data_IF_556813050628
#
_entry.id   IF_556813050628
#
_cell.length_a   1.000
_cell.length_b   1.000
_cell.length_c   1.000
_cell.angle_alpha   90.00
_cell.angle_beta   90.00
_cell.angle_gamma   90.00
#
_symmetry.space_group_name_H-M   'P 1'
#
loop_
_entity.id
_entity.type
_entity.pdbx_description
1 polymer ?
#
# COMPACT_ATOMS: atom_id res chain seq x y z
N UNK A 1 5.36 -10.67 12.76
CA UNK A 1 6.59 -9.58 12.76
C UNK A 1 6.12 -8.46 13.72
N UNK A 2 6.93 -7.79 14.50
CA UNK A 2 6.48 -6.76 15.37
C UNK A 2 7.65 -5.74 15.35
N UNK A 3 7.96 -4.20 15.38
CA UNK A 3 8.34 -3.92 15.66
C UNK A 3 8.93 -3.40 16.98
N UNK A 4 9.85 -3.36 17.22
CA UNK A 4 10.13 -3.39 18.60
C UNK A 4 10.71 -1.54 18.83
N UNK A 5 11.55 -1.03 18.10
CA UNK A 5 12.43 -0.08 18.21
C UNK A 5 12.18 0.47 16.27
N UNK A 6 12.09 1.92 16.09
CA UNK A 6 12.26 2.72 15.18
C UNK A 6 13.73 3.94 15.36
N UNK A 7 14.82 3.80 14.65
CA UNK A 7 15.15 5.04 14.28
C UNK A 7 15.25 5.65 13.31
N UNK A 8 14.65 7.34 13.34
CA UNK A 8 15.04 8.21 12.30
C UNK A 8 15.96 9.46 12.58
N UNK A 9 16.66 9.70 11.47
CA UNK A 9 17.56 10.57 11.60
C UNK A 9 17.13 11.40 9.98
N UNK A 10 16.68 12.14 9.67
CA UNK A 10 16.82 13.45 8.77
C UNK A 10 15.22 12.97 7.83
N UNK A 11 14.14 12.40 8.20
CA UNK A 11 13.33 12.04 7.61
C UNK A 11 11.96 13.06 7.63
N UNK A 12 11.56 13.83 6.50
CA UNK A 12 10.79 14.64 6.16
C UNK A 12 10.88 16.07 6.89
N UNK A 13 9.85 16.01 8.12
CA UNK A 13 10.51 17.24 9.17
C UNK A 13 10.63 16.62 10.54
N UNK A 14 11.18 14.97 10.33
CA UNK A 14 11.97 14.73 11.62
C UNK A 14 13.22 14.64 11.41
N UNK A 15 13.93 15.83 12.85
CA UNK A 15 15.35 15.48 12.70
C UNK A 15 16.03 14.37 13.19
N UNK A 16 15.47 13.97 14.49
CA UNK A 16 16.07 12.50 15.30
C UNK A 16 14.73 12.09 16.02
N UNK A 17 14.64 11.03 15.55
CA UNK A 17 13.57 10.10 16.89
C UNK A 17 14.01 8.77 16.79
N UNK A 18 13.99 7.90 17.88
CA UNK A 18 14.22 6.81 18.72
C UNK A 18 13.30 6.37 19.38
N UNK A 19 12.11 5.36 18.87
CA UNK A 19 11.08 4.94 19.66
C UNK A 19 10.92 3.79 20.00
N UNK A 20 10.61 3.41 21.21
CA UNK A 20 10.30 2.01 21.37
C UNK A 20 8.64 1.45 21.07
N UNK A 21 8.39 0.60 20.72
CA UNK A 21 6.97 0.29 20.89
C UNK A 21 6.34 -1.21 21.56
N UNK A 22 4.68 -0.69 21.83
CA UNK A 22 4.33 -1.96 22.09
C UNK A 22 4.02 -2.78 20.99
N UNK A 23 3.85 -3.93 21.34
CA UNK A 23 3.80 -5.45 20.58
C UNK A 23 2.14 -5.36 20.23
N UNK A 24 1.32 -4.37 20.41
CA UNK A 24 -0.39 -4.14 19.88
C UNK A 24 -0.45 -3.01 19.44
N UNK A 25 -0.55 -2.16 20.12
CA UNK A 25 -1.12 -0.87 19.84
C UNK A 25 -0.23 0.37 20.50
N UNK A 26 0.24 1.34 19.13
CA UNK A 26 0.97 2.38 19.21
C UNK A 26 -0.13 3.72 18.52
N UNK A 27 -0.28 5.22 19.82
CA UNK A 27 -1.12 6.12 19.21
C UNK A 27 0.04 7.12 19.28
N UNK A 28 -0.53 7.59 18.10
CA UNK A 28 0.67 9.32 18.13
C UNK A 28 -0.61 10.56 18.00
N UNK A 29 -0.71 11.26 19.04
CA UNK A 29 -1.29 12.51 19.18
C UNK A 29 -0.69 13.58 18.66
N UNK A 30 -1.24 14.45 18.11
CA UNK A 30 -0.51 15.85 17.87
C UNK A 30 -1.62 16.53 17.10
N UNK A 31 -1.37 17.90 17.08
CA UNK A 31 -1.93 18.34 15.77
C UNK A 31 -1.79 18.34 14.34
N UNK A 32 -2.41 18.80 12.96
CA UNK A 32 -2.35 18.80 12.05
C UNK A 32 -1.08 19.31 11.65
N UNK A 33 -0.35 18.64 10.76
CA UNK A 33 1.32 18.91 9.95
C UNK A 33 2.36 18.85 10.71
N UNK A 34 2.13 18.63 12.44
CA UNK A 34 3.25 17.86 13.46
C UNK A 34 4.22 17.02 12.97
N UNK A 35 3.61 15.88 12.04
CA UNK A 35 5.10 14.70 11.35
C UNK A 35 3.96 13.46 11.92
N UNK A 36 2.73 13.63 12.72
CA UNK A 36 2.35 12.37 12.96
C UNK A 36 2.49 11.01 11.37
N UNK A 37 1.75 11.60 10.15
CA UNK A 37 1.91 11.13 8.90
C UNK A 37 3.26 10.49 8.34
N UNK A 38 4.26 11.59 8.95
CA UNK A 38 5.49 10.79 8.54
C UNK A 38 6.56 9.90 9.20
N UNK A 39 5.93 9.86 10.95
CA UNK A 39 6.18 8.29 11.38
C UNK A 39 5.96 7.44 10.87
N UNK A 40 4.73 7.12 10.43
CA UNK A 40 3.91 6.11 9.64
C UNK A 40 4.49 5.57 8.49
N UNK A 41 4.89 6.96 7.39
CA UNK A 41 5.66 6.24 6.24
C UNK A 41 6.91 6.01 6.59
N UNK A 42 7.58 6.36 7.58
CA UNK A 42 8.70 6.03 7.85
C UNK A 42 8.46 4.50 8.41
N UNK A 43 7.68 3.77 8.55
CA UNK A 43 7.58 2.44 9.15
C UNK A 43 6.91 1.58 7.53
N UNK A 44 6.28 2.76 6.99
CA UNK A 44 5.69 2.09 5.51
C UNK A 44 7.63 1.64 4.89
N UNK A 45 7.82 2.96 4.35
CA UNK A 45 9.75 3.41 3.92
C UNK A 45 10.30 1.81 3.98
N UNK A 46 10.38 1.28 5.37
CA UNK A 46 10.77 0.19 5.69
C UNK A 46 10.46 -1.31 4.83
N UNK A 47 9.14 -1.44 5.48
CA UNK A 47 8.22 -2.60 4.08
C UNK A 47 8.68 -2.06 3.03
N UNK A 48 8.63 -1.25 2.80
CA UNK A 48 8.50 -0.79 0.86
C UNK A 48 9.74 -0.33 -0.02
N UNK A 49 10.61 -0.16 0.66
CA UNK A 49 11.29 0.81 0.35
C UNK A 49 11.44 1.88 -0.15
N UNK A 50 10.58 2.54 0.05
CA UNK A 50 9.80 3.73 -1.02
C UNK A 50 8.98 4.26 0.53
N UNK A 51 8.47 5.77 -0.12
CA UNK A 51 7.72 6.38 0.65
C UNK A 51 6.15 6.41 0.43
N UNK A 52 5.33 6.27 0.80
CA UNK A 52 3.79 5.71 0.61
C UNK A 52 3.04 7.23 -0.57
N UNK A 53 3.47 8.47 0.28
CA UNK A 53 3.26 10.06 -0.10
C UNK A 53 4.03 10.86 -1.12
N UNK A 54 5.28 10.30 -1.20
CA UNK A 54 6.38 10.74 -1.98
C UNK A 54 6.95 9.90 -3.11
N UNK A 55 6.97 10.04 -4.40
CA UNK A 55 7.75 8.81 -5.35
C UNK A 55 9.27 8.95 -5.31
N UNK A 56 9.68 10.24 -4.84
CA UNK A 56 11.16 10.55 -5.22
C UNK A 56 11.80 10.80 -3.55
N UNK A 57 12.66 9.66 -3.50
CA UNK A 57 13.59 9.18 -2.22
C UNK A 57 14.19 10.45 -2.34
N UNK A 58 14.74 11.54 -2.76
CA UNK A 58 15.33 12.71 -2.36
C UNK A 58 14.58 13.71 -1.88
N UNK A 59 13.70 13.67 -2.21
CA UNK A 59 12.27 14.96 -1.18
C UNK A 59 11.64 14.07 -0.07
N UNK A 60 12.03 12.70 0.39
CA UNK A 60 12.24 12.60 1.63
C UNK A 60 12.77 13.06 2.78
N UNK A 61 14.09 13.43 1.86
CA UNK A 61 14.71 14.10 3.05
C UNK A 61 14.85 15.08 3.63
N UNK A 62 14.89 15.27 4.92
CA UNK A 62 14.68 17.13 5.79
C UNK A 62 15.62 17.62 4.51
N UNK A 63 14.75 19.41 4.71
CA UNK A 63 15.55 20.38 3.82
C UNK A 63 17.01 20.87 3.95
N UNK A 64 17.03 20.84 4.76
CA UNK A 64 18.47 21.23 5.28
C UNK A 64 19.63 19.87 5.75
N UNK A 65 19.61 18.83 5.12
CA UNK A 65 20.34 17.10 5.19
C UNK A 65 20.96 16.92 3.97
N UNK A 66 21.66 16.72 3.96
CA UNK A 66 22.40 15.64 2.70
C UNK A 66 22.25 14.26 3.09
N UNK A 67 21.43 13.65 3.92
CA UNK A 67 20.68 12.71 4.08
C UNK A 67 20.03 11.85 5.06
N UNK A 68 19.39 11.19 4.47
CA UNK A 68 18.20 10.54 5.81
C UNK A 68 18.90 8.88 6.05
N UNK A 69 18.26 8.48 7.14
CA UNK A 69 18.30 7.18 7.84
C UNK A 69 17.10 6.97 8.30
N UNK A 70 16.43 6.15 8.23
CA UNK A 70 15.49 4.87 8.69
C UNK A 70 15.79 3.88 9.33
N UNK A 71 15.54 3.39 10.43
CA UNK A 71 16.48 1.78 11.01
C UNK A 71 15.22 1.25 11.71
N UNK A 72 14.24 -0.40 11.65
CA UNK A 72 14.00 -0.97 12.46
C UNK A 72 14.31 -2.19 12.95
N UNK A 73 14.39 -2.03 14.30
CA UNK A 73 14.52 -3.34 14.89
C UNK A 73 13.09 -4.09 15.25
N UNK A 74 12.90 -5.55 14.75
CA UNK A 74 11.60 -6.24 14.46
C UNK A 74 12.17 -7.66 15.23
N UNK A 75 11.19 -7.99 15.90
CA UNK A 75 10.67 -9.49 16.47
C UNK A 75 10.26 -10.23 15.72
N UNK A 76 11.00 -11.88 15.13
CA UNK A 76 9.78 -12.60 14.30
C UNK A 76 8.67 -13.25 15.28
N UNK A 77 8.29 -13.78 14.80
CA UNK A 77 7.11 -14.60 15.66
C UNK A 77 7.66 -16.01 16.44
N UNK A 78 9.30 -16.54 15.84
CA UNK A 78 10.04 -17.41 16.32
C UNK A 78 10.93 -16.38 17.48
N UNK A 79 10.93 -15.04 17.86
CA UNK A 79 11.98 -14.58 18.31
C UNK A 79 13.27 -13.82 18.10
N UNK A 80 13.67 -14.36 16.32
CA UNK A 80 14.40 -13.54 16.10
C UNK A 80 14.85 -12.24 16.21
N UNK A 81 15.53 -11.67 16.31
CA UNK A 81 15.81 -10.07 15.96
C UNK A 81 15.76 -10.10 14.56
N UNK A 82 15.61 -8.88 13.87
CA UNK A 82 15.62 -8.21 12.57
C UNK A 82 16.12 -6.91 12.39
N UNK A 83 17.14 -6.70 11.70
CA UNK A 83 17.16 -5.16 12.21
C UNK A 83 17.23 -4.64 10.08
N UNK A 84 16.59 -3.73 9.96
CA UNK A 84 16.33 -3.09 8.55
C UNK A 84 16.53 -2.00 8.20
N UNK A 85 17.14 -1.55 7.93
CA UNK A 85 18.19 0.02 7.30
C UNK A 85 17.74 0.43 6.11
N UNK A 86 17.02 1.75 6.30
CA UNK A 86 17.30 1.84 4.64
C UNK A 86 17.54 3.66 4.96
N UNK A 87 18.73 4.05 4.00
CA UNK A 87 19.26 5.23 3.93
C UNK A 87 19.78 5.82 2.45
N UNK A 88 19.91 6.89 2.23
CA UNK A 88 20.24 7.92 1.37
C UNK A 88 21.15 9.11 1.80
N UNK A 89 22.20 9.11 1.02
CA UNK A 89 22.54 10.17 0.79
C UNK A 89 22.56 10.83 -0.46
N UNK A 90 22.45 12.40 -0.53
CA UNK A 90 22.06 13.25 -1.67
C UNK A 90 23.02 12.87 -2.76
N UNK A 91 22.55 13.18 -3.93
CA UNK A 91 22.73 12.37 -5.30
C UNK A 91 24.10 10.80 -5.00
N UNK A 92 23.66 9.82 -3.89
CA UNK A 92 23.85 9.04 -3.91
C UNK A 92 22.41 7.87 -4.39
N UNK A 93 22.87 6.56 -4.57
CA UNK A 93 22.00 5.55 -4.80
C UNK A 93 21.58 5.14 -3.15
N UNK A 94 20.16 4.77 -3.14
CA UNK A 94 19.61 4.62 -1.82
C UNK A 94 19.82 2.94 -1.39
N UNK A 95 20.32 2.66 -0.09
CA UNK A 95 21.09 1.87 0.33
C UNK A 95 19.72 0.84 1.54
N UNK A 96 19.41 -0.37 1.22
CA UNK A 96 18.69 -1.13 2.23
C UNK A 96 19.67 -2.42 2.34
N UNK A 97 19.12 -2.39 3.90
CA UNK A 97 19.95 -3.93 4.37
C UNK A 97 18.87 -4.47 5.30
N UNK A 98 19.57 -5.66 5.37
CA UNK A 98 18.85 -6.54 6.39
C UNK A 98 19.65 -7.33 7.25
N UNK A 99 20.22 -6.96 8.34
CA UNK A 99 20.95 -7.75 9.25
C UNK A 99 22.35 -7.31 8.86
N UNK A 100 22.53 -6.08 8.45
CA UNK A 100 24.00 -5.48 8.15
C UNK A 100 23.89 -5.91 6.87
N UNK A 101 23.38 -7.06 5.96
CA UNK A 101 23.85 -7.33 4.42
C UNK A 101 22.95 -6.29 3.66
N UNK A 102 23.17 -5.45 2.54
CA UNK A 102 22.76 -4.68 1.59
C UNK A 102 21.89 -6.24 0.29
N UNK A 103 20.81 -5.56 -0.09
CA UNK A 103 19.78 -6.08 -0.82
C UNK A 103 20.68 -5.54 -2.14
N UNK A 104 20.55 -6.24 -3.15
CA UNK A 104 20.83 -6.38 -4.69
C UNK A 104 19.74 -5.62 -5.42
N UNK A 105 18.53 -5.87 -4.78
CA UNK A 105 17.25 -5.90 -5.91
C UNK A 105 16.27 -5.66 -4.88
N UNK A 106 15.43 -4.42 -4.47
CA UNK A 106 14.54 -4.18 -3.24
C UNK A 106 13.61 -4.91 -3.31
N UNK A 107 13.11 -5.39 -4.76
CA UNK A 107 12.09 -6.34 -4.74
C UNK A 107 12.11 -7.75 -3.59
N UNK A 108 13.58 -8.00 -3.32
CA UNK A 108 13.69 -9.11 -2.40
C UNK A 108 12.84 -9.00 -1.43
N UNK A 109 13.09 -7.66 -0.87
CA UNK A 109 12.49 -7.06 0.62
C UNK A 109 11.07 -7.00 0.55
N UNK A 110 10.49 -6.64 -0.45
CA UNK A 110 8.92 -6.46 -0.50
C UNK A 110 8.37 -7.77 0.08
N UNK A 111 7.10 -7.57 1.00
CA UNK A 111 6.79 -8.67 1.44
C UNK A 111 7.29 -9.66 2.45
N UNK A 112 8.58 -8.81 3.05
CA UNK A 112 9.33 -9.45 4.27
C UNK A 112 8.56 -8.93 5.42
N UNK A 113 8.25 -7.94 5.27
CA UNK A 113 7.29 -7.16 6.58
C UNK A 113 6.35 -6.78 5.83
N UNK A 114 5.41 -7.76 5.86
CA UNK A 114 3.88 -7.57 5.17
C UNK A 114 3.12 -6.38 5.95
N UNK A 115 2.75 -5.39 5.14
CA UNK A 115 2.13 -4.27 5.55
C UNK A 115 0.90 -3.56 4.94
N UNK A 116 -0.04 -3.07 5.85
CA UNK A 116 -1.26 -2.51 5.26
C UNK A 116 -1.03 -0.98 5.73
N UNK A 117 -1.58 0.22 4.94
CA UNK A 117 -1.84 1.57 5.44
C UNK A 117 -3.04 1.39 4.84
N UNK A 118 -4.37 2.34 5.57
CA UNK A 118 -4.84 3.53 5.28
C UNK A 118 -4.42 4.57 6.34
N UNK A 119 -4.92 5.94 4.60
CA UNK A 119 -4.57 7.00 4.76
C UNK A 119 -5.68 7.84 4.12
N UNK A 120 -6.06 9.46 4.32
CA UNK A 120 -6.85 10.39 3.56
C UNK A 120 -6.62 10.31 2.14
N UNK A 121 -4.92 9.94 1.72
CA UNK A 121 -4.63 9.72 0.00
C UNK A 121 -5.07 8.16 -0.59
N UNK A 122 -5.47 7.78 0.18
CA UNK A 122 -6.31 6.31 -0.41
C UNK A 122 -7.72 6.43 -0.96
N UNK A 123 -7.93 7.87 -0.78
CA UNK A 123 -9.36 8.32 -1.32
C UNK A 123 -9.27 8.20 -3.00
N UNK A 124 -8.01 8.36 -3.39
CA UNK A 124 -7.67 8.81 -5.14
C UNK A 124 -8.10 7.07 -5.56
N UNK A 125 -8.35 5.81 -4.45
CA UNK A 125 -8.87 4.30 -5.03
C UNK A 125 -10.04 4.58 -5.49
N UNK A 126 -10.69 5.65 -4.82
CA UNK A 126 -12.34 5.68 -4.88
C UNK A 126 -12.53 6.52 -6.73
N UNK A 127 -12.42 8.25 -6.21
CA UNK A 127 -11.95 9.11 -6.49
C UNK A 127 -11.32 9.08 -8.11
N UNK A 128 -9.85 8.65 -8.08
CA UNK A 128 -8.75 8.85 -9.19
C UNK A 128 -8.97 7.45 -10.11
N UNK A 129 -8.45 7.40 -10.95
CA UNK A 129 -8.40 6.58 -11.84
C UNK A 129 -8.01 5.31 -11.90
N UNK A 130 -7.93 4.28 -12.95
CA UNK A 130 -7.71 3.12 -13.13
C UNK A 130 -5.85 2.52 -12.34
N UNK A 131 -5.02 3.93 -12.67
CA UNK A 131 -3.87 3.56 -12.33
C UNK A 131 -3.66 3.03 -10.82
N UNK A 132 -4.95 4.31 -9.74
CA UNK A 132 -4.36 3.64 -8.20
C UNK A 132 -5.32 2.36 -7.67
N UNK A 133 -6.24 2.24 -8.53
CA UNK A 133 -6.96 0.79 -8.37
C UNK A 133 -5.54 -0.49 -8.88
N UNK A 134 -4.91 -0.48 -9.91
CA UNK A 134 -3.94 -0.84 -9.99
C UNK A 134 -3.28 -1.02 -9.60
N UNK A 135 -2.67 0.00 -8.63
CA UNK A 135 -1.59 0.08 -7.68
C UNK A 135 -2.08 -0.52 -6.42
N UNK A 136 -3.00 -0.43 -6.36
CA UNK A 136 -3.52 -1.07 -5.19
C UNK A 136 -3.76 -3.03 -4.69
N UNK A 137 -3.97 -3.13 -6.39
CA UNK A 137 -3.83 -4.51 -6.56
C UNK A 137 -2.54 -5.29 -6.32
N UNK A 138 -1.66 -4.48 -7.00
CA UNK A 138 -0.19 -4.73 -7.08
C UNK A 138 0.86 -4.95 -6.36
N UNK A 139 0.13 -3.92 -5.17
CA UNK A 139 1.28 -3.44 -4.09
C UNK A 139 0.68 -4.67 -3.05
N UNK A 140 -0.55 -5.44 -3.08
CA UNK A 140 -0.85 -6.33 -2.02
C UNK A 140 -0.59 -7.37 -2.59
N UNK A 141 -0.87 -7.77 -3.89
CA UNK A 141 -0.23 -9.11 -4.37
C UNK A 141 1.41 -9.27 -4.48
N UNK A 142 1.91 -8.52 -4.38
CA UNK A 142 3.60 -8.38 -4.46
C UNK A 142 3.97 -8.63 -3.12
N UNK A 143 2.77 -8.50 -1.80
CA UNK A 143 3.41 -8.85 -0.73
C UNK A 143 3.82 -10.58 -0.05
N UNK A 144 3.00 -10.95 -0.73
CA UNK A 144 2.47 -12.34 -0.72
C UNK A 144 3.18 -13.43 -1.72
N UNK A 145 3.20 -12.65 -3.00
CA UNK A 145 3.63 -13.60 -4.52
C UNK A 145 4.95 -13.07 -5.02
N UNK A 146 5.80 -13.81 -5.22
CA UNK A 146 7.44 -13.11 -5.86
C UNK A 146 7.66 -13.09 -7.17
N UNK A 147 6.54 -13.64 -7.85
CA UNK A 147 6.75 -14.57 -9.39
C UNK A 147 6.06 -13.30 -9.74
N UNK A 148 4.72 -13.02 -8.84
CA UNK A 148 3.81 -12.08 -9.67
C UNK A 148 4.36 -10.75 -9.53
N UNK A 149 5.18 -10.46 -8.83
CA UNK A 149 6.09 -9.00 -8.18
C UNK A 149 7.04 -9.12 -9.74
N UNK A 150 7.94 -10.35 -9.86
CA UNK A 150 8.59 -10.58 -10.98
C UNK A 150 8.40 -10.32 -11.98
N UNK A 151 6.95 -10.83 -12.33
CA UNK A 151 6.49 -10.89 -13.96
C UNK A 151 5.98 -9.40 -14.04
N UNK A 152 5.53 -8.74 -12.84
CA UNK A 152 4.96 -6.92 -12.87
C UNK A 152 6.00 -5.92 -13.33
N UNK A 153 7.41 -6.40 -12.97
CA UNK A 153 8.80 -5.69 -13.25
C UNK A 153 9.23 -5.82 -14.38
N UNK A 154 9.13 -7.44 -15.66
CA UNK A 154 9.53 -7.64 -17.25
C UNK A 154 8.31 -7.31 -17.53
N UNK A 155 6.61 -6.96 -17.40
CA UNK A 155 5.84 -6.41 -17.89
C UNK A 155 6.16 -4.89 -18.05
N UNK A 156 6.11 -3.78 -17.14
CA UNK A 156 6.63 -2.51 -17.38
C UNK A 156 7.63 -2.21 -17.97
N UNK A 157 8.65 -3.31 -17.65
CA UNK A 157 10.24 -3.02 -18.52
C UNK A 157 9.80 -3.16 -20.36
N UNK A 158 9.32 -4.10 -20.77
CA UNK A 158 8.37 -4.65 -22.02
C UNK A 158 7.57 -3.54 -22.54
N UNK A 159 6.65 -3.27 -21.92
CA UNK A 159 5.59 -2.03 -21.92
C UNK A 159 6.63 -0.82 -22.43
N UNK A 160 7.68 -0.18 -21.44
CA UNK A 160 8.16 0.86 -21.85
C UNK A 160 9.04 0.71 -22.73
N UNK A 161 10.07 -0.55 -23.77
CA UNK A 161 10.74 -0.32 -24.42
C UNK A 161 9.80 -0.63 -26.07
N UNK A 162 8.25 -1.39 -25.37
CA UNK A 162 7.26 -1.20 -27.06
C UNK A 162 7.19 0.15 -27.14
N UNK A 163 6.52 0.90 -26.05
CA UNK A 163 6.44 2.42 -26.17
C UNK A 163 7.42 3.53 -27.03
N UNK A 164 8.73 3.20 -26.74
CA UNK A 164 10.04 3.49 -27.50
C UNK A 164 10.04 3.02 -28.64
N UNK A 165 9.63 2.20 -28.99
CA UNK A 165 9.44 1.73 -30.59
C UNK A 165 8.29 2.53 -31.28
N UNK A 166 7.24 2.22 -30.89
CA UNK A 166 6.13 3.42 -31.46
C UNK A 166 6.36 4.64 -31.38
N UNK A 167 6.90 5.12 -30.61
CA UNK A 167 7.36 6.64 -30.73
C UNK A 167 8.07 7.36 -31.64
N UNK A 168 8.87 6.07 -32.53
CA UNK A 168 10.08 6.67 -33.42
C UNK A 168 9.40 7.01 -34.30
N UNK A 169 10.02 8.01 -35.50
CA UNK A 169 9.54 8.26 -36.77
C UNK A 169 9.45 7.23 -37.89
N UNK A 170 10.46 6.68 -37.80
CA UNK A 170 10.85 5.24 -38.70
C UNK A 170 9.66 3.81 -38.36
N UNK A 171 9.21 3.37 -39.42
CA UNK A 171 8.88 2.20 -38.85
C UNK A 171 9.44 1.27 -37.78
N UNK A 172 9.06 0.83 -36.80
CA UNK A 172 10.20 0.14 -35.77
C UNK A 172 10.57 -1.24 -36.24
N UNK A 173 11.49 -2.04 -35.73
CA UNK A 173 11.58 -3.26 -36.58
C UNK A 173 10.52 -4.24 -36.13
N UNK A 174 9.80 -5.23 -37.09
CA UNK A 174 9.17 -6.12 -36.59
C UNK A 174 9.15 -6.94 -35.36
N UNK A 175 10.63 -7.66 -36.26
CA UNK A 175 10.97 -8.72 -34.94
C UNK A 175 11.53 -8.24 -33.37
N UNK A 176 12.02 -6.75 -33.38
CA UNK A 176 12.26 -6.38 -32.20
C UNK A 176 10.39 -6.24 -31.53
N UNK A 177 9.96 -4.85 -32.03
CA UNK A 177 8.32 -5.12 -31.70
C UNK A 177 7.74 -6.58 -31.23
N UNK A 178 8.00 -7.60 -32.11
CA UNK A 178 7.40 -8.85 -31.53
C UNK A 178 7.44 -9.40 -30.50
N UNK A 179 9.22 -9.01 -30.10
CA UNK A 179 9.46 -9.66 -28.96
C UNK A 179 9.19 -9.11 -27.66
N UNK A 180 9.10 -7.73 -27.90
CA UNK A 180 8.38 -7.24 -26.63
C UNK A 180 6.70 -7.23 -26.20
N UNK A 181 6.26 -7.72 -27.23
CA UNK A 181 4.78 -7.79 -27.58
C UNK A 181 4.90 -9.39 -26.37
N UNK A 182 5.21 -10.45 -26.97
CA UNK A 182 5.08 -11.40 -26.75
C UNK A 182 5.87 -11.49 -24.93
N UNK A 183 6.76 -11.25 -24.28
CA UNK A 183 7.36 -10.68 -23.20
C UNK A 183 6.04 -10.05 -22.43
N UNK A 184 5.60 -8.84 -23.03
CA UNK A 184 4.53 -8.41 -22.34
C UNK A 184 2.77 -9.12 -22.37
N UNK A 185 2.26 -10.17 -23.35
CA UNK A 185 1.44 -11.19 -23.46
C UNK A 185 1.79 -12.05 -21.91
N UNK A 186 3.03 -13.04 -22.23
CA UNK A 186 3.53 -13.62 -21.51
C UNK A 186 3.39 -13.27 -19.84
N UNK A 187 4.10 -11.98 -19.47
CA UNK A 187 3.79 -11.75 -18.09
C UNK A 187 2.43 -11.21 -17.76
N UNK A 188 1.44 -11.00 -18.44
CA UNK A 188 0.38 -9.94 -18.79
C UNK A 188 -0.31 -10.80 -18.19
N UNK A 189 -0.59 -12.04 -18.88
CA UNK A 189 -1.46 -13.51 -18.33
C UNK A 189 -1.12 -13.86 -16.93
N UNK A 190 0.28 -13.90 -17.03
CA UNK A 190 -0.04 -14.27 -15.41
C UNK A 190 -0.34 -13.07 -14.35
N UNK A 191 0.24 -11.87 -14.48
CA UNK A 191 -0.38 -10.61 -13.60
C UNK A 191 -2.17 -11.12 -14.12
N UNK A 192 -3.02 -10.78 -15.21
CA UNK A 192 -4.43 -11.29 -15.10
C UNK A 192 -4.86 -12.37 -14.54
N UNK A 193 -4.12 -13.79 -14.58
CA UNK A 193 -4.74 -14.58 -13.58
C UNK A 193 -5.08 -13.87 -12.31
N UNK A 194 -3.03 -13.57 -11.67
CA UNK A 194 -3.03 -12.95 -10.31
C UNK A 194 -4.19 -12.15 -10.25
N UNK A 195 -4.50 -11.12 -10.44
CA UNK A 195 -5.18 -10.11 -10.24
C UNK A 195 -6.70 -10.35 -9.92
N UNK A 196 -7.54 -11.57 -10.69
CA UNK A 196 -8.48 -11.96 -11.12
C UNK A 196 -8.81 -12.80 -9.62
N UNK A 197 -7.90 -13.67 -9.60
CA UNK A 197 -7.87 -14.86 -8.28
C UNK A 197 -8.02 -14.00 -7.06
N UNK A 198 -6.94 -12.63 -6.61
CA UNK A 198 -7.07 -11.54 -6.12
C UNK A 198 -8.44 -10.96 -5.37
N UNK A 199 -8.98 -10.74 -6.77
CA UNK A 199 -10.13 -9.99 -6.71
C UNK A 199 -11.34 -10.48 -6.35
N UNK A 200 -11.63 -12.08 -6.70
CA UNK A 200 -12.42 -12.96 -6.26
C UNK A 200 -12.00 -13.29 -4.48
N UNK A 201 -10.99 -13.46 -4.24
CA UNK A 201 -10.71 -14.08 -2.76
C UNK A 201 -11.52 -12.55 -1.79
N UNK A 202 -11.19 -11.62 -2.28
CA UNK A 202 -11.05 -10.39 -1.42
C UNK A 202 -12.16 -9.84 -1.68
N UNK A 203 -13.27 -10.03 -2.68
CA UNK A 203 -14.14 -9.86 -2.53
C UNK A 203 -15.45 -9.91 -1.13
N UNK A 204 -15.73 -11.26 -0.77
CA UNK A 204 -16.16 -11.71 0.37
C UNK A 204 -15.86 -10.94 1.41
N UNK A 205 -14.58 -11.28 1.73
CA UNK A 205 -13.69 -10.51 2.68
C UNK A 205 -14.38 -9.25 3.51
N UNK A 206 -13.95 -8.11 1.98
CA UNK A 206 -14.72 -6.98 2.03
C UNK A 206 -15.75 -7.06 2.14
N UNK A 207 -17.50 -7.35 1.90
CA UNK A 207 -18.66 -7.70 1.82
C UNK A 207 -18.69 -7.36 3.54
N UNK A 208 -18.29 -8.59 3.79
CA UNK A 208 -18.07 -9.12 5.55
C UNK A 208 -17.54 -8.25 6.17
N UNK A 209 -16.73 -7.80 6.07
CA UNK A 209 -16.14 -6.07 7.26
C UNK A 209 -16.63 -4.80 6.54
N UNK A 210 -17.25 -4.49 5.22
CA UNK A 210 -18.89 -3.12 5.01
C UNK A 210 -19.44 -3.70 6.04
N UNK A 211 -20.26 -4.86 5.78
CA UNK A 211 -21.48 -5.05 6.55
C UNK A 211 -21.21 -4.67 8.19
N UNK A 212 -20.22 -5.15 8.65
CA UNK A 212 -19.46 -4.86 10.12
C UNK A 212 -19.92 -3.19 10.57
N UNK A 213 -18.97 -2.53 9.61
CA UNK A 213 -18.52 -1.21 9.77
C UNK A 213 -20.42 -0.81 9.18
N UNK A 214 -20.80 -0.83 8.28
CA UNK A 214 -22.23 0.29 8.08
C UNK A 214 -22.93 -0.44 8.60
N UNK A 215 -23.54 -1.41 9.99
CA UNK A 215 -24.45 -1.60 10.00
C UNK A 215 -25.61 -2.40 9.39
N UNK A 216 -24.79 -3.66 8.15
CA UNK A 216 -26.42 -4.39 7.30
C UNK A 216 -27.14 -3.61 6.85
N UNK A 217 -26.68 -2.52 6.22
CA UNK A 217 -27.53 -1.37 5.58
C UNK A 217 -27.84 -1.44 3.47
N UNK A 218 -26.13 -2.08 3.50
CA UNK A 218 -26.10 -1.65 1.87
C UNK A 218 -24.82 -2.80 1.52
N UNK A 219 -25.50 -3.25 0.68
CA UNK A 219 -24.43 -4.25 -0.61
C UNK A 219 -23.24 -3.51 -1.17
N UNK A 220 -22.19 -4.06 -1.43
CA UNK A 220 -20.77 -3.78 -1.85
C UNK A 220 -20.42 -5.09 -2.84
N UNK A 221 -19.78 -4.30 -3.99
CA UNK A 221 -19.35 -5.27 -4.94
C UNK A 221 -17.84 -4.75 -5.61
N UNK A 222 -17.20 -5.81 -5.97
CA UNK A 222 -15.89 -5.57 -7.15
C UNK A 222 -15.89 -6.42 -8.22
N UNK A 223 -15.54 -5.68 -8.81
CA UNK A 223 -15.50 -6.78 -10.08
C UNK A 223 -14.18 -6.26 -10.92
N UNK A 224 -13.27 -6.94 -11.19
CA UNK A 224 -12.18 -7.31 -12.37
C UNK A 224 -12.72 -6.94 -13.69
N UNK A 225 -11.89 -5.93 -14.18
CA UNK A 225 -12.87 -5.27 -15.52
C UNK A 225 -10.41 -5.12 -16.56
N UNK A 226 -10.76 -6.47 -17.43
CA UNK A 226 -9.15 -6.66 -18.00
C UNK A 226 -9.58 -6.97 -19.38
N UNK A 227 -7.97 -6.16 -20.12
CA UNK A 227 -8.41 -6.70 -21.53
C UNK A 227 -7.97 -8.47 -21.97
N UNK A 228 -7.48 -8.85 -20.84
CA UNK A 228 -7.40 -10.67 -20.72
C UNK A 228 -8.94 -11.35 -20.91
N UNK A 229 -9.90 -10.74 -20.22
CA UNK A 229 -11.11 -11.29 -20.70
C UNK A 229 -11.68 -11.32 -22.43
N UNK A 230 -10.84 -10.69 -22.89
CA UNK A 230 -10.99 -10.62 -24.31
C UNK A 230 -10.27 -11.60 -25.51
N UNK A 231 -9.53 -12.41 -25.08
CA UNK A 231 -8.79 -13.47 -25.42
C UNK A 231 -7.35 -13.60 -24.85
N UNK A 232 -6.50 -14.18 -25.49
CA UNK A 232 -5.15 -14.19 -25.93
C UNK A 232 -4.53 -12.94 -25.46
N UNK A 233 -3.81 -12.48 -24.80
CA UNK A 233 -2.93 -11.04 -24.79
C UNK A 233 -1.90 -10.83 -25.66
N UNK A 234 -1.80 -11.77 -26.26
CA UNK A 234 -0.83 -11.74 -27.62
C UNK A 234 -1.15 -11.31 -28.96
N UNK A 235 -2.59 -11.78 -28.95
CA UNK A 235 -3.70 -11.78 -29.85
C UNK A 235 -4.35 -9.70 -29.57
N UNK A 236 -4.95 -9.88 -28.73
CA UNK A 236 -5.16 -8.31 -27.93
C UNK A 236 -4.27 -7.30 -28.50
N UNK A 237 -2.51 -7.45 -27.87
CA UNK A 237 -1.40 -6.36 -28.60
C UNK A 237 -1.47 -6.34 -29.96
N UNK A 238 -1.48 -7.74 -30.70
CA UNK A 238 -1.07 -7.34 -31.72
C UNK A 238 -2.20 -6.73 -32.83
N UNK A 239 -3.36 -7.38 -32.24
CA UNK A 239 -4.88 -7.05 -33.03
C UNK A 239 -4.70 -5.03 -33.11
N UNK A 240 -3.86 -4.45 -32.04
CA UNK A 240 -3.80 -3.11 -31.64
C UNK A 240 -3.34 -2.46 -32.50
N UNK A 241 -1.73 -3.16 -33.10
CA UNK A 241 -0.61 -2.19 -33.36
C UNK A 241 -0.59 -1.10 -33.86
N UNK A 242 -2.09 -1.15 -35.71
CA UNK A 242 -2.21 -0.37 -35.80
C UNK A 242 -2.80 1.53 -35.42
N UNK A 243 -3.09 1.17 -34.09
CA UNK A 243 -3.88 1.96 -33.50
C UNK A 243 -2.69 2.46 -32.66
N UNK A 244 -2.09 1.83 -31.88
CA UNK A 244 -1.11 1.96 -30.58
C UNK A 244 0.30 3.02 -31.97
N UNK A 245 0.55 2.50 -32.70
CA UNK A 245 1.24 3.48 -33.64
C UNK A 245 1.01 4.70 -33.60
N UNK A 246 -0.05 5.12 -34.50
CA UNK A 246 -1.03 6.54 -34.93
C UNK A 246 -0.44 6.91 -32.84
N UNK A 247 -1.01 6.41 -32.37
CA UNK A 247 -1.06 7.19 -30.66
C UNK A 247 0.38 7.21 -30.03
N UNK A 248 1.50 6.25 -30.70
CA UNK A 248 2.75 6.25 -29.45
C UNK A 248 2.99 5.72 -28.76
N UNK A 249 2.21 4.70 -27.91
CA UNK A 249 1.84 4.32 -26.78
C UNK A 249 1.20 3.30 -26.89
N UNK A 250 1.17 1.72 -26.52
CA UNK A 250 0.14 0.74 -26.29
C UNK A 250 -0.84 1.03 -25.53
N UNK A 251 -2.47 0.77 -26.36
CA UNK A 251 -3.39 1.50 -26.24
C UNK A 251 -4.19 -0.31 -25.19
N UNK A 252 -3.73 -1.69 -25.15
CA UNK A 252 -3.92 -2.93 -25.09
C UNK A 252 -2.80 -3.76 -24.13
N UNK A 253 -3.37 -4.24 -23.24
CA UNK A 253 -2.52 -5.23 -21.94
C UNK A 253 -3.05 -4.72 -20.56
N UNK A 254 -2.40 -5.77 -19.83
CA UNK A 254 -2.95 -5.44 -17.86
C UNK A 254 -2.41 -3.93 -17.01
N UNK A 255 -1.98 -2.92 -18.29
CA UNK A 255 -1.84 -2.19 -17.78
C UNK A 255 -3.31 -0.65 -18.04
N UNK A 256 -3.88 -1.54 -18.29
CA UNK A 256 -5.11 -1.11 -19.53
C UNK A 256 -6.48 -1.52 -17.97
N UNK A 257 -5.80 -2.22 -17.29
CA UNK A 257 -7.09 -2.99 -16.21
C UNK A 257 -7.68 -2.32 -15.46
N UNK A 258 -8.92 -2.30 -14.81
CA UNK A 258 -9.28 -1.57 -14.01
C UNK A 258 -10.58 -2.38 -12.60
N UNK A 259 -10.37 -2.05 -11.57
CA UNK A 259 -11.51 -2.43 -10.55
C UNK A 259 -12.50 -1.51 -10.63
N UNK A 260 -13.82 -2.20 -10.84
CA UNK A 260 -15.03 -1.43 -10.87
C UNK A 260 -15.59 -1.48 -9.37
N UNK A 261 -16.08 -0.56 -8.52
CA UNK A 261 -16.62 -0.94 -7.11
C UNK A 261 -18.10 -0.12 -7.29
N UNK A 262 -18.71 -0.92 -6.44
CA UNK A 262 -20.24 -0.52 -6.75
C UNK A 262 -20.59 -0.86 -5.25
N UNK A 263 -21.48 0.23 -4.51
CA UNK A 263 -22.69 0.23 -3.85
C UNK A 263 -23.97 0.40 -4.16
N UNK A 264 -24.82 -0.71 -3.50
CA UNK A 264 -26.14 -0.61 -4.10
C UNK A 264 -26.55 -1.27 -5.47
N UNK A 265 -25.22 -1.68 -6.60
CA UNK A 265 -25.11 -1.99 -7.67
C UNK A 265 -24.89 -0.55 -8.65
N UNK A 266 -24.63 0.58 -8.14
CA UNK A 266 -24.41 1.73 -8.70
C UNK A 266 -22.65 1.88 -8.65
N UNK A 267 -21.90 2.94 -9.69
CA UNK A 267 -20.85 3.34 -9.26
C UNK A 267 -20.36 3.96 -7.61
N UNK A 268 -19.63 3.62 -6.96
CA UNK A 268 -19.18 4.08 -5.56
C UNK A 268 -18.66 5.71 -5.74
N UNK A 269 -18.14 5.77 -6.84
CA UNK A 269 -17.63 6.93 -7.37
C UNK A 269 -18.76 8.14 -7.23
N UNK A 270 -19.80 7.97 -7.47
CA UNK A 270 -20.65 8.70 -8.35
C UNK A 270 -22.14 9.15 -7.40
N UNK A 271 -22.05 7.55 -6.58
CA UNK A 271 -23.47 7.88 -5.80
C UNK A 271 -23.38 7.59 -4.10
N UNK A 272 -21.38 7.30 -4.04
CA UNK A 272 -21.44 6.94 -2.39
C UNK A 272 -21.39 8.62 -1.56
N UNK A 273 -21.71 8.69 -0.80
CA UNK A 273 -21.38 9.98 0.39
C UNK A 273 -19.86 9.71 0.74
N UNK A 274 -19.75 11.07 1.08
CA UNK A 274 -18.16 11.02 2.22
C UNK A 274 -18.10 10.05 3.08
N UNK A 275 -19.31 9.90 3.77
CA UNK A 275 -19.45 8.50 5.10
C UNK A 275 -19.53 7.51 4.17
N UNK A 276 -20.37 7.15 3.46
CA UNK A 276 -19.75 5.79 2.02
C UNK A 276 -18.25 5.54 2.06
N UNK A 277 -18.08 6.52 0.93
CA UNK A 277 -17.16 6.04 0.63
C UNK A 277 -15.57 6.03 1.70
N UNK A 278 -15.54 6.83 2.88
CA UNK A 278 -14.66 6.40 3.84
C UNK A 278 -14.27 5.22 4.23
N UNK A 279 -16.16 4.44 4.43
CA UNK A 279 -16.56 3.40 4.73
C UNK A 279 -15.92 2.54 4.09
N UNK A 280 -16.37 2.02 2.96
CA UNK A 280 -16.06 1.53 1.42
C UNK A 280 -14.65 1.33 1.68
N UNK A 281 -13.32 2.22 1.35
CA UNK A 281 -12.51 2.25 1.84
C UNK A 281 -11.39 1.99 2.96
N UNK A 282 -11.87 2.11 4.11
CA UNK A 282 -11.76 1.23 4.97
C UNK A 282 -11.48 -0.56 5.50
N UNK A 283 -13.46 -0.56 4.67
CA UNK A 283 -13.66 -2.17 4.52
C UNK A 283 -12.75 -2.87 3.77
N UNK A 284 -12.74 -1.99 2.80
CA UNK A 284 -11.73 -2.82 1.52
C UNK A 284 -9.77 -3.04 2.11
N UNK A 285 -9.19 -2.09 3.22
CA UNK A 285 -7.83 -1.94 3.61
C UNK A 285 -8.17 -3.25 4.69
N UNK A 286 -9.11 -3.36 5.66
CA UNK A 286 -9.00 -3.96 6.37
C UNK A 286 -9.24 -5.48 5.83
N UNK A 287 -9.88 -5.62 4.58
CA UNK A 287 -9.96 -6.66 3.41
C UNK A 287 -8.62 -7.29 3.02
N UNK A 288 -7.65 -5.95 2.71
CA UNK A 288 -6.42 -6.39 2.30
C UNK A 288 -6.05 -6.82 3.10
N UNK A 289 -5.84 -6.19 4.87
CA UNK A 289 -5.14 -6.91 5.69
C UNK A 289 -5.33 -8.01 6.27
N UNK A 290 -6.82 -8.73 5.96
CA UNK A 290 -7.66 -10.25 6.66
C UNK A 290 -7.01 -11.11 5.10
N UNK A 291 -6.71 -10.72 4.02
CA UNK A 291 -6.37 -11.70 2.48
C UNK A 291 -4.89 -11.75 2.99
N UNK A 292 -4.41 -10.67 3.01
CA UNK A 292 -2.51 -11.07 3.56
C UNK A 292 -2.38 -12.11 5.11
N UNK A 293 -3.03 -11.23 5.92
CA UNK A 293 -3.19 -12.37 7.10
C UNK A 293 -3.48 -13.92 6.83
N UNK A 294 -4.34 -14.24 5.82
CA UNK A 294 -4.52 -15.53 5.60
C UNK A 294 -3.56 -16.27 4.23
N UNK A 295 -3.18 -15.52 3.33
CA UNK A 295 -2.08 -15.75 2.19
C UNK A 295 -0.84 -16.03 2.67
N UNK A 296 -0.23 -15.19 3.76
CA UNK A 296 0.87 -15.10 4.00
C UNK A 296 1.52 -16.10 5.28
N UNK A 297 2.57 -16.09 5.78
CA UNK A 297 3.16 -16.50 6.86
C UNK A 297 3.52 -15.73 8.37
N UNK A 298 3.15 -14.59 7.90
CA UNK A 298 3.57 -13.94 9.03
C UNK A 298 2.42 -12.35 9.34
N UNK A 299 2.22 -12.34 10.65
CA UNK A 299 0.40 -10.92 10.20
C UNK A 299 1.21 -9.80 10.10
N UNK A 300 0.24 -9.05 9.20
CA UNK A 300 0.68 -7.38 8.32
C UNK A 300 0.59 -6.57 9.82
N UNK A 301 1.59 -5.66 9.23
CA UNK A 301 1.20 -4.50 10.12
C UNK A 301 0.18 -3.90 9.48
N UNK A 302 -0.47 -3.38 10.27
CA UNK A 302 -1.64 -2.33 10.29
C UNK A 302 -1.11 -0.56 10.74
N UNK A 303 -1.03 -0.10 9.65
CA UNK A 303 -0.87 1.52 9.70
C UNK A 303 -2.35 2.51 9.33
N UNK A 304 -2.70 3.21 10.55
CA UNK A 304 -3.75 3.80 10.34
C UNK A 304 -4.21 5.41 10.80
N UNK A 305 -3.80 5.93 9.55
CA UNK A 305 -3.54 8.05 9.55
C UNK A 305 -5.01 8.39 9.25
N UNK A 306 -5.22 9.14 10.66
CA UNK A 306 -6.34 10.09 10.63
C UNK A 306 -7.39 9.50 9.99
N UNK A 307 -7.95 8.28 10.36
CA UNK A 307 -8.91 7.42 9.70
C UNK A 307 -10.37 8.25 10.05
N UNK A 308 -10.46 8.19 11.60
CA UNK A 308 -11.66 8.79 12.43
C UNK A 308 -12.50 9.71 11.44
N UNK A 309 -11.59 11.03 10.90
CA UNK A 309 -12.44 12.04 10.02
C UNK A 309 -13.81 11.42 9.38
N UNK A 310 -14.37 12.25 9.75
CA UNK A 310 -15.67 12.18 8.71
C UNK A 310 -16.47 11.09 8.91
N UNK A 311 -16.56 9.74 10.00
CA UNK A 311 -17.05 9.03 10.28
C UNK A 311 -18.27 9.24 11.20
N UNK A 312 -19.49 9.05 11.57
CA UNK A 312 -20.14 8.78 11.93
C UNK A 312 -19.81 7.82 13.87
N UNK A 313 -20.09 8.10 15.09
CA UNK A 313 -19.79 7.42 16.37
C UNK A 313 -20.11 6.71 16.04
N UNK A 314 -20.74 5.48 15.58
CA UNK A 314 -21.21 4.21 15.36
C UNK A 314 -20.10 3.30 14.13
N UNK A 315 -19.87 4.14 13.19
CA UNK A 315 -18.73 3.67 12.53
C UNK A 315 -17.51 3.50 13.16
N UNK A 316 -17.07 4.55 14.04
CA UNK A 316 -15.71 4.97 14.37
C UNK A 316 -15.82 3.63 15.50
N UNK A 317 -16.98 3.32 16.39
CA UNK A 317 -17.07 2.62 17.59
C UNK A 317 -16.79 1.01 16.82
N UNK A 318 -17.73 0.58 15.42
CA UNK A 318 -16.97 -0.62 14.89
C UNK A 318 -16.07 -0.92 14.14
N UNK A 319 -15.26 0.32 13.72
CA UNK A 319 -13.99 0.13 13.41
C UNK A 319 -12.67 -0.08 14.58
N UNK A 320 -12.89 0.61 15.89
CA UNK A 320 -12.25 0.47 17.16
C UNK A 320 -12.35 -1.02 17.45
N UNK A 321 -13.91 -1.47 17.85
CA UNK A 321 -13.77 -2.68 17.95
C UNK A 321 -13.18 -4.14 16.92
N UNK A 322 -13.53 -3.98 15.96
CA UNK A 322 -12.52 -4.79 14.61
C UNK A 322 -11.35 -4.70 14.94
N UNK A 323 -10.34 -3.59 15.12
CA UNK A 323 -9.17 -3.00 14.80
C UNK A 323 -8.56 -3.67 16.47
N UNK A 324 -9.22 -3.75 17.75
CA UNK A 324 -8.80 -4.18 19.10
C UNK A 324 -8.66 -5.95 18.76
N UNK A 325 -9.66 -6.66 18.01
CA UNK A 325 -9.25 -7.90 17.99
C UNK A 325 -8.06 -8.98 17.64
N UNK A 326 -7.92 -9.63 17.98
CA UNK A 326 -6.41 -10.56 17.95
C UNK A 326 -6.16 -11.19 16.82
N UNK A 327 -7.23 -10.55 15.93
CA UNK A 327 -6.90 -11.09 13.99
C UNK A 327 -5.96 -9.89 13.73
N UNK A 328 -6.08 -8.75 14.22
CA UNK A 328 -4.76 -7.67 13.74
C UNK A 328 -3.71 -7.73 15.08
N UNK A 329 -2.28 -7.84 14.27
CA UNK A 329 -1.19 -8.08 14.82
C UNK A 329 -0.71 -6.36 15.85
N UNK A 330 0.14 -5.89 15.14
CA UNK A 330 0.96 -4.88 15.67
C UNK A 330 0.57 -3.32 15.13
N UNK A 331 -0.01 -2.81 15.13
CA UNK A 331 -1.38 -1.51 14.90
C UNK A 331 -0.33 -0.23 15.02
N UNK A 332 -0.55 0.63 14.54
CA UNK A 332 0.25 1.96 14.82
C UNK A 332 -1.21 3.05 13.91
N UNK A 333 -1.54 4.19 15.16
CA UNK A 333 -2.65 4.53 14.97
C UNK A 333 -2.14 6.40 15.11
N UNK A 334 -2.93 6.99 14.12
CA UNK A 334 -2.76 8.72 14.28
C UNK A 334 -4.28 8.99 14.29
N UNK A 335 -4.00 10.34 15.11
CA UNK A 335 -5.45 11.47 15.15
C UNK A 335 -4.93 12.37 16.11
N UNK A 336 -5.79 13.23 16.08
CA UNK A 336 -5.90 14.81 16.34
C UNK A 336 -6.95 14.50 18.14
N UNK A 337 -7.66 13.80 17.71
CA UNK A 337 -8.75 13.96 19.01
C UNK A 337 -8.55 12.40 19.97
N UNK A 338 -7.95 12.66 21.21
CA UNK A 338 -7.46 12.15 21.85
C UNK A 338 -8.82 11.47 22.75
N UNK A 339 -9.88 11.43 22.76
CA UNK A 339 -11.15 10.85 22.71
C UNK A 339 -11.64 9.59 21.96
N UNK A 340 -10.96 9.71 20.79
CA UNK A 340 -11.25 8.17 20.10
C UNK A 340 -9.54 7.57 20.13
N UNK A 341 -8.79 8.03 20.41
CA UNK A 341 -7.86 6.90 20.94
C UNK A 341 -7.97 6.24 22.34
N UNK A 342 -8.43 7.48 23.55
CA UNK A 342 -8.94 6.80 24.72
C UNK A 342 -9.63 5.40 24.95
N UNK A 343 -10.99 5.70 23.78
CA UNK A 343 -11.70 4.08 23.39
C UNK A 343 -10.83 3.27 22.99
N UNK A 344 -10.30 3.42 22.16
CA UNK A 344 -9.13 2.43 21.70
C UNK A 344 -8.20 1.92 22.74
N UNK A 345 -7.83 2.66 23.40
CA UNK A 345 -6.76 2.14 24.81
C UNK A 345 -7.93 1.71 25.68
N UNK A 346 -8.68 2.16 25.60
CA UNK A 346 -9.68 1.21 27.03
C UNK A 346 -10.02 -0.17 26.53
N UNK A 347 -9.91 -0.54 25.12
CA UNK A 347 -10.66 -1.91 24.70
C UNK A 347 -9.20 -2.81 24.63
N UNK A 348 -7.94 -1.79 24.46
CA UNK A 348 -6.14 -2.66 24.31
C UNK A 348 -6.31 -3.43 25.72
N UNK A 349 -6.03 -4.65 26.03
CA UNK A 349 -5.53 -4.98 27.09
C UNK A 349 -4.29 -5.08 27.18
N UNK A 350 -4.23 -3.65 27.66
CA UNK A 350 -3.02 -2.92 28.78
C UNK A 350 -1.74 -3.15 27.83
N UNK A 351 -1.30 -3.59 26.72
CA UNK A 351 -0.65 -3.41 25.91
C UNK A 351 -0.20 -2.49 25.02
N UNK A 352 -0.26 -0.92 25.02
CA UNK A 352 -0.13 -0.03 24.56
C UNK A 352 0.85 1.40 24.62
N UNK A 353 1.14 1.69 24.17
CA UNK A 353 1.42 2.90 23.55
C UNK A 353 1.07 4.60 23.41
N UNK A 354 1.71 5.36 23.75
CA UNK A 354 0.84 6.90 23.45
C UNK A 354 1.67 7.92 23.52
N UNK A 355 2.17 8.34 22.08
CA UNK A 355 3.40 9.58 21.90
C UNK A 355 2.87 10.44 21.23
N UNK A 356 3.23 11.70 21.68
CA UNK A 356 2.90 13.10 21.52
C UNK A 356 3.46 13.46 20.52
N UNK A 357 3.45 14.20 19.38
CA UNK A 357 4.05 14.73 18.18
C UNK A 357 3.90 15.87 18.07
N UNK A 358 5.09 16.61 17.90
CA UNK A 358 5.11 18.11 17.72
C UNK A 358 6.05 18.63 17.24
N UNK A 359 5.89 19.39 16.25
CA UNK A 359 6.92 19.75 14.92
C UNK A 359 8.21 18.94 14.91
N UNK A 360 7.45 17.84 14.34
CA UNK A 360 8.74 16.79 14.03
C UNK A 360 9.08 16.08 15.57
N UNK A 361 9.00 16.36 16.57
CA UNK A 361 9.46 16.10 17.96
C UNK A 361 8.18 15.32 18.11
N UNK A 362 8.78 13.89 18.40
CA UNK A 362 8.36 12.66 19.38
C UNK A 362 8.52 12.17 20.79
N UNK A 363 7.61 12.49 21.74
CA UNK A 363 7.73 11.67 23.05
C UNK A 363 6.96 10.61 23.24
N UNK A 364 7.24 10.07 24.18
CA UNK A 364 6.49 8.75 24.93
C UNK A 364 5.61 9.72 25.83
N UNK A 365 3.96 9.55 25.82
CA UNK A 365 3.31 10.11 26.90
C UNK A 365 3.28 8.99 27.79
N UNK A 366 3.94 8.75 28.52
CA UNK A 366 3.72 8.25 29.91
C UNK A 366 2.75 8.75 30.77
N UNK A 367 1.28 7.83 31.27
CA UNK A 367 0.40 8.13 31.79
C UNK A 367 0.81 8.40 33.13
#
# INVERSE_FOLDING_TARGET
>A
MILKRLSILNYKNIEQADLEFSPKVNCFIGQNGMGKTNLLDAVYYLSFCKSASNPIDSQVMRHDSDFFVVQGFYETEQGDEEDIYCGMKRRQKKVVKRNKKAYLRFSEHVGFIPLVMVSPSDNGLIQGGSEERRRFMDVAISQHDKEYLAELIAYDKALQQRNALLKQEDEPDPELLGLWEEMMARSGELIYERRKAFIAGLTPIFQSFYMQISGEREEVSLSYISHGDRGPLLDVIRGGRAKDRIMGYSLHGVHKDDLEMKLAGYPIKREGSQGQNKTYLIALKLAQFDFLRQSGRTVPLLLLDDIFDRLDASRVEQIIRLVSGDAFGQIFITDVNRGHLDRILASATGDYKLFAVADGVVQEHTA
#
